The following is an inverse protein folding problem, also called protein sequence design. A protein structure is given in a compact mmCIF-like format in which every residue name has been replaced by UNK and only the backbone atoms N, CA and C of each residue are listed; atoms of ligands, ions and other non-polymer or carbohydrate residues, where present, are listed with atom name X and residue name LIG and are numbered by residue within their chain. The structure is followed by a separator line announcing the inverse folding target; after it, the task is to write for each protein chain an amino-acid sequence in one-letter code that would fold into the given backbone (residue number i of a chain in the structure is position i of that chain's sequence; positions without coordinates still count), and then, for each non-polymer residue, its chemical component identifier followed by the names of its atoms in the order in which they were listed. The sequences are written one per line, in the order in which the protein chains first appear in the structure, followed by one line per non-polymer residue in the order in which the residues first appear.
data_IF_758313415258
#
_entry.id   IF_758313415258
#
_cell.length_a   1.000
_cell.length_b   1.000
_cell.length_c   1.000
_cell.angle_alpha   90.00
_cell.angle_beta   90.00
_cell.angle_gamma   90.00
#
_symmetry.space_group_name_H-M   'P 1'
#
loop_
_entity.id
_entity.type
_entity.pdbx_description
1 polymer ?
#
# COMPACT_ATOMS: atom_id res chain seq x y z
N UNK A 1 -6.15 6.39 -5.39
CA UNK A 1 -5.90 5.19 -6.57
C UNK A 1 -6.48 3.56 -6.84
N UNK A 2 -5.42 2.99 -5.39
CA UNK A 2 -5.46 1.34 -5.34
C UNK A 2 -6.96 0.79 -5.10
N UNK A 3 -7.13 1.38 -3.87
CA UNK A 3 -8.20 1.81 -3.41
C UNK A 3 -9.77 1.98 -4.37
N UNK A 4 -9.56 2.65 -5.50
CA UNK A 4 -10.53 2.69 -6.50
C UNK A 4 -10.69 2.03 -7.69
N UNK A 5 -9.47 1.32 -7.68
CA UNK A 5 -9.02 -0.20 -8.70
C UNK A 5 -9.56 -1.15 -7.58
N UNK A 6 -9.22 -1.42 -6.84
CA UNK A 6 -9.80 -2.32 -6.26
C UNK A 6 -11.90 -2.34 -6.27
N UNK A 7 -11.89 -1.12 -5.49
CA UNK A 7 -13.63 -1.16 -5.14
C UNK A 7 -14.37 -1.56 -7.01
N UNK A 8 -13.62 -1.13 -8.36
CA UNK A 8 -14.19 -1.21 -9.27
C UNK A 8 -14.11 -2.24 -9.69
N UNK A 9 -13.10 -3.24 -9.68
CA UNK A 9 -12.36 -4.05 -10.49
C UNK A 9 -11.83 -3.55 -11.36
N UNK A 10 -11.29 -2.40 -11.66
CA UNK A 10 -10.30 -1.69 -12.36
C UNK A 10 -10.61 -0.42 -12.71
N UNK A 11 -9.57 0.22 -13.52
CA UNK A 11 -10.45 1.50 -14.21
C UNK A 11 -9.12 1.94 -15.06
N UNK A 12 -9.53 2.91 -15.82
CA UNK A 12 -8.44 3.80 -16.82
C UNK A 12 -8.04 5.27 -16.39
N UNK A 13 -6.78 5.46 -17.33
CA UNK A 13 -6.22 6.88 -16.06
C UNK A 13 -7.25 7.86 -16.61
N UNK A 14 -8.17 8.07 -17.14
CA UNK A 14 -9.20 8.92 -17.40
C UNK A 14 -10.28 8.66 -16.63
N UNK A 15 -10.83 7.87 -16.86
CA UNK A 15 -11.81 7.59 -15.26
C UNK A 15 -11.55 7.52 -13.81
N UNK A 16 -10.20 7.15 -13.79
CA UNK A 16 -9.52 7.44 -12.31
C UNK A 16 -8.93 9.04 -11.90
N UNK A 17 -8.74 10.09 -13.10
CA UNK A 17 -8.57 11.21 -12.67
C UNK A 17 -10.10 12.07 -12.83
N UNK A 18 -11.37 11.41 -13.03
CA UNK A 18 -12.42 12.15 -13.14
C UNK A 18 -12.79 11.53 -11.61
N UNK A 19 -11.92 11.46 -11.02
CA UNK A 19 -12.15 10.58 -9.10
C UNK A 19 -11.49 10.75 -8.55
N UNK A 20 -10.28 11.95 -8.83
CA UNK A 20 -9.53 12.36 -8.09
C UNK A 20 -8.37 13.38 -8.60
N UNK A 21 -8.82 14.10 -7.49
CA UNK A 21 -8.06 16.04 -7.46
C UNK A 21 -7.04 16.00 -8.13
N UNK A 22 -6.55 14.88 -9.17
CA UNK A 22 -4.78 15.29 -10.09
C UNK A 22 -5.46 14.80 -11.47
N UNK A 23 -4.47 15.33 -12.48
CA UNK A 23 -4.65 15.39 -13.55
C UNK A 23 -4.25 13.86 -14.37
N UNK A 24 -4.97 13.44 -15.11
CA UNK A 24 -5.18 12.20 -16.44
C UNK A 24 -3.40 11.98 -16.69
N UNK A 25 -2.80 12.88 -16.42
CA UNK A 25 -1.01 12.92 -16.83
C UNK A 25 -0.08 12.10 -15.41
N UNK A 26 -1.03 13.08 -14.26
CA UNK A 26 -0.73 12.55 -12.96
C UNK A 26 -0.99 11.21 -12.81
N UNK A 27 -1.92 10.78 -13.01
CA UNK A 27 -2.70 9.66 -12.95
C UNK A 27 -1.81 8.46 -13.94
N UNK A 28 -1.76 8.61 -14.85
CA UNK A 28 -0.81 8.22 -16.11
C UNK A 28 0.38 7.87 -15.77
N UNK A 29 1.37 9.07 -14.63
CA UNK A 29 2.82 8.46 -14.19
C UNK A 29 2.42 7.72 -13.12
N UNK A 30 1.27 7.74 -12.13
CA UNK A 30 1.10 6.37 -10.55
C UNK A 30 1.33 5.18 -11.16
N UNK A 31 0.15 5.36 -12.66
CA UNK A 31 -0.53 3.53 -12.89
C UNK A 31 1.20 3.14 -13.55
N UNK A 32 2.14 3.71 -14.85
CA UNK A 32 2.85 3.07 -14.97
C UNK A 32 4.07 2.85 -13.71
N UNK A 33 4.43 3.39 -12.73
CA UNK A 33 5.07 3.25 -11.58
C UNK A 33 4.67 2.02 -10.82
N UNK A 34 3.41 1.61 -10.75
CA UNK A 34 2.27 0.80 -9.89
C UNK A 34 2.82 -0.56 -10.88
N UNK A 35 2.53 -0.36 -12.48
CA UNK A 35 2.69 -1.72 -13.19
C UNK A 35 4.28 -1.63 -13.37
N UNK A 36 5.43 -1.23 -13.20
CA UNK A 36 6.94 -1.64 -13.43
C UNK A 36 6.91 -1.80 -12.12
N UNK A 37 6.32 -2.01 -10.93
CA UNK A 37 6.68 -2.75 -9.42
C UNK A 37 5.76 -3.66 -9.26
N UNK A 38 5.26 -3.95 -10.47
CA UNK A 38 3.97 -5.43 -10.21
C UNK A 38 2.92 -5.30 -9.84
N UNK A 39 2.23 -4.08 -9.26
CA UNK A 39 1.18 -3.94 -8.08
C UNK A 39 0.33 -3.77 -9.32
N UNK A 40 -0.03 -3.53 -10.21
CA UNK A 40 -1.38 -3.46 -11.34
C UNK A 40 -0.87 -4.43 -12.57
N UNK A 41 -1.80 -4.32 -13.57
CA UNK A 41 -1.87 -5.20 -14.51
C UNK A 41 -2.64 -4.06 -15.53
N UNK A 42 -1.73 -3.80 -17.06
CA UNK A 42 -2.36 -3.17 -17.94
C UNK A 42 -3.18 -4.20 -18.91
N UNK A 43 -4.00 -3.87 -19.67
CA UNK A 43 -4.93 -4.04 -21.00
C UNK A 43 -5.05 -3.49 -21.56
N UNK A 44 -4.90 -3.36 -23.02
CA UNK A 44 -5.57 -2.55 -23.90
C UNK A 44 -7.16 -2.74 -23.70
N UNK A 45 -7.94 -1.46 -23.54
CA UNK A 45 -9.36 -1.24 -23.91
C UNK A 45 -9.70 -0.16 -24.92
N UNK A 46 -9.40 -0.42 -26.30
CA UNK A 46 -10.09 0.69 -27.22
C UNK A 46 -8.74 1.41 -27.11
N UNK A 47 -9.28 2.65 -27.34
CA UNK A 47 -7.77 3.53 -27.13
C UNK A 47 -7.07 4.39 -25.71
N UNK A 48 -7.84 3.51 -24.51
CA UNK A 48 -7.06 3.33 -23.41
C UNK A 48 -6.72 2.31 -22.70
N UNK A 49 -5.61 2.25 -22.20
CA UNK A 49 -5.45 1.17 -21.03
C UNK A 49 -6.34 1.31 -20.21
N UNK A 50 -6.70 -0.22 -19.43
CA UNK A 50 -7.48 -0.72 -18.37
C UNK A 50 -6.53 -1.42 -17.19
N UNK A 51 -6.40 -0.87 -16.07
CA UNK A 51 -5.70 -1.16 -14.82
C UNK A 51 -6.36 -1.86 -14.28
N UNK A 52 -5.56 -3.12 -13.71
CA UNK A 52 -6.40 -4.07 -12.54
C UNK A 52 -5.40 -4.13 -11.58
N UNK A 53 -5.43 -4.26 -10.03
CA UNK A 53 -4.37 -4.72 -9.45
C UNK A 53 -4.30 -5.87 -9.14
N UNK A 54 -2.77 -6.00 -9.43
CA UNK A 54 -2.23 -7.63 -8.74
C UNK A 54 -2.37 -7.98 -7.11
N UNK A 55 -3.30 -8.61 -7.14
CA UNK A 55 -3.81 -8.57 -5.66
C UNK A 55 -2.96 -9.93 -4.83
N UNK A 56 -2.08 -10.94 -5.66
CA UNK A 56 -1.24 -11.90 -5.03
C UNK A 56 0.12 -10.93 -4.82
N UNK A 57 0.39 -9.31 -5.83
CA UNK A 57 1.71 -9.48 -5.55
C UNK A 57 1.69 -8.02 -3.74
N UNK A 58 0.60 -7.45 -4.34
CA UNK A 58 -0.55 -6.33 -3.27
C UNK A 58 -0.51 -7.49 -1.68
N UNK A 59 -0.54 -8.45 -1.73
CA UNK A 59 -0.68 -9.05 -0.70
C UNK A 59 0.89 -9.32 -0.20
N UNK A 60 1.61 -9.88 -1.02
CA UNK A 60 2.81 -9.81 -0.67
C UNK A 60 3.61 -8.54 0.01
N UNK A 61 3.30 -7.72 -0.54
CA UNK A 61 3.54 -6.40 -0.05
C UNK A 61 3.40 -6.08 1.48
N UNK A 62 1.62 -6.36 1.48
CA UNK A 62 1.64 -6.44 2.80
C UNK A 62 1.97 -6.86 3.73
N UNK A 63 2.37 -7.95 3.84
CA UNK A 63 2.82 -9.08 4.26
C UNK A 63 4.65 -8.63 5.06
N UNK A 64 5.04 -7.92 4.14
CA UNK A 64 6.77 -7.73 4.45
C UNK A 64 6.94 -6.72 4.87
N UNK A 65 5.66 -5.32 5.06
CA UNK A 65 5.55 -4.56 5.86
C UNK A 65 5.04 -5.06 7.25
N UNK A 66 3.97 -5.73 7.27
CA UNK A 66 3.42 -6.18 8.52
C UNK A 66 4.60 -6.94 9.28
N UNK A 67 5.69 -7.85 8.68
CA UNK A 67 6.59 -8.73 9.07
C UNK A 67 7.72 -7.51 10.09
N UNK A 68 7.85 -6.19 9.46
CA UNK A 68 8.61 -5.07 10.06
C UNK A 68 8.17 -4.75 11.03
N UNK A 69 6.54 -3.99 11.02
CA UNK A 69 5.82 -3.52 12.49
C UNK A 69 5.68 -4.38 13.49
N UNK A 70 5.40 -5.53 12.77
CA UNK A 70 5.48 -6.82 14.22
C UNK A 70 7.06 -6.87 15.16
N UNK A 71 8.07 -6.50 14.18
CA UNK A 71 9.14 -6.08 14.78
C UNK A 71 9.28 -5.44 15.98
N UNK A 72 9.27 -3.98 15.45
CA UNK A 72 9.11 -3.33 15.98
C UNK A 72 8.22 -3.41 17.30
N UNK A 73 7.16 -3.28 17.16
CA UNK A 73 6.07 -4.33 18.45
C UNK A 73 6.87 -5.18 19.32
N UNK A 74 7.52 -5.96 18.62
CA UNK A 74 8.35 -7.05 20.21
C UNK A 74 9.25 -6.45 20.49
N UNK A 75 9.87 -5.16 19.87
CA UNK A 75 11.20 -4.58 20.38
C UNK A 75 10.63 -3.45 20.99
N UNK A 76 9.46 -2.70 21.30
CA UNK A 76 8.99 -1.62 21.72
C UNK A 76 8.21 -2.44 23.34
N UNK A 77 8.04 -3.46 23.23
CA UNK A 77 7.30 -4.41 24.12
C UNK A 77 7.87 -5.07 25.01
N UNK A 78 9.51 -5.18 24.65
CA UNK A 78 10.80 -5.40 25.74
C UNK A 78 11.08 -4.33 26.21
N UNK A 79 11.21 -2.99 25.60
CA UNK A 79 11.78 -1.99 26.13
C UNK A 79 10.72 -1.17 27.28
N UNK A 80 9.32 -0.94 27.00
CA UNK A 80 8.35 -1.11 27.89
C UNK A 80 8.33 -1.96 28.82
N UNK A 81 8.58 -3.36 29.09
CA UNK A 81 9.02 -4.38 30.43
C UNK A 81 10.29 -3.89 31.17
N UNK A 82 11.29 -3.60 30.90
CA UNK A 82 12.53 -3.35 31.19
C UNK A 82 12.60 -1.78 32.03
N UNK A 83 11.68 -0.74 31.23
CA UNK A 83 11.51 0.94 32.16
C UNK A 83 10.45 0.15 33.31
N UNK A 84 9.31 -0.31 33.15
CA UNK A 84 8.12 -0.52 34.23
C UNK A 84 9.42 -1.88 35.30
N UNK A 85 10.35 -2.30 35.06
CA UNK A 85 10.65 -3.36 35.81
C UNK A 85 11.76 -2.12 36.78
N UNK A 86 12.48 -1.25 35.99
CA UNK A 86 13.12 -0.41 36.95
C UNK A 86 12.56 0.50 37.67
N UNK A 87 11.58 1.48 37.78
CA UNK A 87 10.44 1.68 37.87
C UNK A 87 9.95 0.63 39.84
N UNK A 88 9.65 -0.25 39.27
CA UNK A 88 9.50 -1.02 40.24
C UNK A 88 10.61 -1.40 41.56
N UNK A 89 11.51 -1.42 41.00
CA UNK A 89 12.52 -1.55 41.85
C UNK A 89 13.09 -0.39 42.61
N UNK A 90 12.54 0.57 41.79
CA UNK A 90 13.24 2.16 42.47
C UNK A 90 11.95 2.82 43.37
N UNK A 91 10.60 2.05 43.30
CA UNK A 91 9.92 2.15 44.35
C UNK A 91 9.70 1.45 45.54
N UNK A 92 10.31 0.12 46.07
CA UNK A 92 10.20 -0.66 46.55
C UNK A 92 12.27 -0.20 47.53
#
# INVERSE_FOLDING_TARGET
MLDLLLANGGGTATGLSDQLPVTRQAVAKHLAVLERVGLVHAKPAGRERRYTVDESQLARAIAQLTSVSDAWDRRLQRIKRIAESIQRSTDT
#
